data_IF_763446187245
#
_entry.id   IF_763446187245
#
_cell.length_a   1.000
_cell.length_b   1.000
_cell.length_c   1.000
_cell.angle_alpha   90.00
_cell.angle_beta   90.00
_cell.angle_gamma   90.00
#
_symmetry.space_group_name_H-M   'P 1'
#
loop_
_entity.id
_entity.type
_entity.pdbx_description
1 polymer ?
#
# COMPACT_ATOMS: atom_id res chain seq x y z
N UNK A 1 -34.41 -10.64 34.27
CA UNK A 1 -34.64 -9.43 33.16
C UNK A 1 -33.88 -9.63 31.65
N UNK A 2 -34.33 -10.62 31.07
CA UNK A 2 -33.43 -10.30 29.36
C UNK A 2 -33.56 -9.20 28.81
N UNK A 3 -32.78 -8.23 28.95
CA UNK A 3 -32.57 -7.01 28.17
C UNK A 3 -32.58 -8.01 26.41
N UNK A 4 -33.54 -7.61 25.70
CA UNK A 4 -33.08 -7.85 23.85
C UNK A 4 -32.27 -6.66 23.46
N UNK A 5 -31.60 -6.73 23.42
CA UNK A 5 -30.94 -5.64 22.27
C UNK A 5 -30.91 -6.05 21.64
N UNK A 6 -31.21 -5.47 20.47
CA UNK A 6 -31.07 -5.85 18.89
C UNK A 6 -29.67 -5.23 18.52
N UNK A 7 -29.17 -6.07 18.48
CA UNK A 7 -27.44 -5.99 17.86
C UNK A 7 -27.23 -6.51 16.43
N UNK A 8 -26.52 -5.40 16.02
CA UNK A 8 -26.47 -5.87 14.17
C UNK A 8 -25.27 -6.74 13.84
N UNK A 9 -25.34 -7.78 13.75
CA UNK A 9 -24.30 -8.79 13.27
C UNK A 9 -23.75 -7.78 12.39
N UNK A 10 -22.22 -7.40 12.52
CA UNK A 10 -21.70 -6.86 12.04
C UNK A 10 -20.36 -8.18 11.38
N UNK A 11 -20.31 -7.88 10.41
CA UNK A 11 -19.02 -8.61 9.54
C UNK A 11 -17.61 -7.33 9.27
N UNK A 12 -16.78 -7.79 9.23
CA UNK A 12 -15.74 -7.01 8.82
C UNK A 12 -14.64 -8.18 7.97
N UNK A 13 -14.72 -7.58 6.62
CA UNK A 13 -13.53 -7.87 6.03
C UNK A 13 -12.43 -6.94 6.14
N UNK A 14 -11.19 -8.01 6.33
CA UNK A 14 -9.70 -6.94 6.29
C UNK A 14 -9.45 -6.82 4.75
N UNK A 15 -10.41 -6.75 3.46
CA UNK A 15 -10.08 -6.24 2.48
C UNK A 15 -10.99 -4.67 1.75
N UNK A 16 -10.02 -3.72 1.74
CA UNK A 16 -10.88 -2.35 1.17
C UNK A 16 -10.25 -2.09 0.14
N UNK A 17 -10.62 -0.92 -0.95
CA UNK A 17 -9.78 -0.08 -1.72
C UNK A 17 -8.18 0.34 -1.29
N UNK A 18 -7.87 0.28 0.10
CA UNK A 18 -6.68 0.36 0.70
C UNK A 18 -5.79 -0.32 1.24
N UNK A 19 -6.20 -1.56 0.36
CA UNK A 19 -5.50 -3.11 0.73
C UNK A 19 -4.58 -2.97 -0.01
N UNK A 20 -3.40 -3.50 0.67
CA UNK A 20 -1.62 -3.34 -0.05
C UNK A 20 -1.74 -4.19 -1.05
N UNK A 21 -0.84 -3.93 -2.54
CA UNK A 21 -0.66 -5.07 -3.37
C UNK A 21 0.56 -4.97 -3.47
N UNK A 22 1.00 -6.45 -3.48
CA UNK A 22 2.18 -7.00 -3.63
C UNK A 22 2.50 -7.91 -4.62
N UNK A 23 3.60 -7.83 -5.56
CA UNK A 23 4.27 -8.56 -6.49
C UNK A 23 5.05 -9.94 -5.86
N UNK A 24 3.90 -10.97 -6.13
CA UNK A 24 4.49 -12.35 -5.09
C UNK A 24 5.96 -12.60 -6.34
N UNK A 25 7.24 -12.91 -6.08
CA UNK A 25 7.47 -13.42 -6.97
C UNK A 25 8.15 -14.97 -7.02
N UNK A 26 7.68 -15.38 -6.23
CA UNK A 26 7.32 -16.78 -6.17
C UNK A 26 6.25 -17.59 -6.70
N UNK A 27 5.43 -17.03 -6.87
CA UNK A 27 3.68 -17.40 -7.41
C UNK A 27 3.76 -16.43 -9.08
N UNK A 28 4.24 -15.87 -9.21
CA UNK A 28 4.19 -14.48 -10.07
C UNK A 28 2.70 -14.10 -10.25
N UNK A 29 2.21 -13.92 -9.23
CA UNK A 29 1.09 -13.08 -9.12
C UNK A 29 0.59 -12.10 -8.06
N UNK A 30 -0.27 -11.45 -7.70
CA UNK A 30 -0.04 -9.81 -7.29
C UNK A 30 -1.53 -10.45 -5.99
N UNK A 31 -0.59 -10.48 -4.91
CA UNK A 31 -1.18 -10.33 -3.82
C UNK A 31 -1.79 -9.11 -3.21
N UNK A 32 -3.10 -9.18 -2.85
CA UNK A 32 -3.99 -8.02 -2.29
C UNK A 32 -3.82 -8.32 -0.55
N UNK A 33 -3.93 -7.36 0.30
CA UNK A 33 -4.18 -7.56 1.77
C UNK A 33 -3.12 -7.91 2.19
N UNK A 34 -3.57 -8.65 3.46
CA UNK A 34 -4.25 -7.85 4.78
C UNK A 34 -3.72 -6.17 4.98
N UNK A 35 -2.44 -6.05 4.84
CA UNK A 35 -2.07 -5.16 5.15
C UNK A 35 -2.91 -3.80 4.64
N UNK A 36 -3.05 -2.70 5.18
CA UNK A 36 -3.02 -1.07 4.45
C UNK A 36 -2.55 -0.28 4.27
N UNK A 37 -2.68 0.68 3.17
CA UNK A 37 -1.47 1.61 3.14
C UNK A 37 -2.55 2.49 2.05
N UNK A 38 -1.96 3.54 2.24
CA UNK A 38 -2.61 4.78 1.66
C UNK A 38 -2.48 4.69 0.20
N UNK A 39 -3.19 5.04 -0.86
CA UNK A 39 -3.17 4.60 -2.50
C UNK A 39 -2.27 5.82 -2.97
N UNK A 40 -1.46 5.63 -3.45
CA UNK A 40 -0.89 5.97 -4.63
C UNK A 40 -1.04 7.32 -4.45
N UNK A 41 -2.42 7.51 -5.44
CA UNK A 41 -2.98 8.58 -5.91
C UNK A 41 -3.59 9.79 -4.60
N UNK A 42 -3.89 9.26 -3.97
CA UNK A 42 -4.08 10.12 -2.66
C UNK A 42 -2.82 10.48 -2.08
N UNK A 43 -2.07 10.35 -1.63
CA UNK A 43 -0.98 10.04 -1.48
C UNK A 43 -0.41 11.33 -1.93
N UNK A 44 -0.19 11.23 -3.36
CA UNK A 44 0.59 12.48 -3.91
C UNK A 44 -0.12 13.78 -4.17
N UNK A 45 -1.60 13.23 -4.17
CA UNK A 45 -2.53 14.78 -3.93
C UNK A 45 -2.37 15.44 -2.45
N UNK A 46 -2.12 14.96 -1.61
CA UNK A 46 -1.88 15.20 -0.44
C UNK A 46 -0.32 15.96 -0.24
N UNK A 47 0.58 15.21 -0.95
CA UNK A 47 2.39 15.41 -1.16
C UNK A 47 2.59 15.69 -2.29
N UNK A 48 2.38 16.98 -3.68
CA UNK A 48 2.52 16.41 -4.88
C UNK A 48 4.17 16.14 -4.70
N UNK A 49 4.68 16.69 -4.28
CA UNK A 49 6.60 16.11 -4.09
C UNK A 49 6.67 15.00 -4.36
N UNK A 50 5.85 14.01 -3.93
CA UNK A 50 5.86 11.97 -4.08
C UNK A 50 5.77 11.65 -5.61
N UNK A 51 4.95 12.68 -6.78
CA UNK A 51 5.25 12.59 -7.92
C UNK A 51 6.28 12.10 -8.28
N UNK A 52 7.58 13.28 -7.94
CA UNK A 52 8.79 13.24 -9.00
C UNK A 52 9.49 11.52 -7.75
N UNK A 53 9.40 11.50 -6.92
CA UNK A 53 10.14 10.24 -6.54
C UNK A 53 9.80 9.22 -7.34
N UNK A 54 8.13 8.60 -7.36
CA UNK A 54 7.30 7.70 -8.10
C UNK A 54 8.33 7.69 -9.21
N UNK A 55 8.10 8.99 -10.46
CA UNK A 55 8.69 8.87 -11.55
C UNK A 55 10.22 8.55 -11.81
N UNK A 56 10.64 8.93 -10.26
CA UNK A 56 11.99 8.92 -10.58
C UNK A 56 12.68 7.16 -10.05
N UNK A 57 12.02 6.47 -9.85
CA UNK A 57 11.90 4.92 -9.46
C UNK A 57 11.48 3.84 -10.49
N UNK A 58 10.95 4.69 -11.57
CA UNK A 58 10.76 3.92 -12.99
C UNK A 58 12.42 2.72 -13.32
N UNK A 59 13.09 2.58 -12.34
CA UNK A 59 14.53 2.11 -13.51
C UNK A 59 14.97 0.88 -13.01
N UNK A 60 14.01 0.15 -12.23
CA UNK A 60 13.82 -1.07 -11.88
C UNK A 60 13.07 -1.90 -13.58
N UNK A 61 13.44 -3.17 -14.29
CA UNK A 61 12.78 -3.65 -15.37
C UNK A 61 11.84 -5.19 -14.89
N UNK A 62 12.79 -5.21 -13.63
CA UNK A 62 11.58 -6.28 -12.34
C UNK A 62 10.65 -5.57 -11.39
N UNK A 63 9.35 -6.24 -11.29
CA UNK A 63 8.55 -6.06 -10.48
C UNK A 63 9.05 -5.80 -9.18
N UNK A 64 8.62 -4.69 -8.54
CA UNK A 64 8.73 -3.74 -7.21
C UNK A 64 7.54 -3.29 -6.57
N UNK A 65 7.63 -3.49 -5.54
CA UNK A 65 6.28 -2.75 -4.83
C UNK A 65 6.88 -1.32 -4.51
N UNK A 66 5.77 -0.87 -4.76
CA UNK A 66 6.12 1.11 -4.59
C UNK A 66 5.55 1.61 -3.56
N UNK A 67 6.47 1.03 -2.72
CA UNK A 67 6.49 1.08 -0.91
C UNK A 67 6.74 2.39 -0.43
N UNK A 68 6.17 3.41 -0.51
CA UNK A 68 6.55 4.66 0.24
C UNK A 68 6.75 4.97 1.60
N UNK A 69 7.51 5.03 2.62
CA UNK A 69 7.87 5.56 3.71
C UNK A 69 7.13 6.98 4.27
N UNK A 70 6.45 8.05 4.79
CA UNK A 70 5.65 8.72 4.80
C UNK A 70 6.33 9.34 6.41
N UNK A 71 6.74 10.49 6.70
CA UNK A 71 6.69 10.87 8.25
C UNK A 71 5.44 11.62 8.60
N UNK A 72 5.28 10.53 9.50
CA UNK A 72 3.99 11.71 10.25
C UNK A 72 4.43 12.00 11.80
N UNK A 73 3.92 11.45 13.01
CA UNK A 73 4.23 12.28 14.00
C UNK A 73 5.61 11.87 14.62
N UNK A 74 6.35 11.26 14.18
CA UNK A 74 7.96 10.47 14.52
C UNK A 74 8.66 11.47 15.09
N UNK A 75 9.03 11.36 16.50
CA UNK A 75 10.45 12.58 16.71
C UNK A 75 11.09 12.00 17.10
N UNK A 76 12.44 12.90 17.56
CA UNK A 76 13.37 12.49 17.81
C UNK A 76 13.65 11.62 18.61
N UNK A 77 13.81 10.38 18.84
CA UNK A 77 14.79 9.14 19.76
C UNK A 77 15.84 9.36 19.72
N UNK A 78 15.79 8.75 21.09
CA UNK A 78 17.38 8.95 21.70
C UNK A 78 17.96 7.25 20.70
N UNK A 79 17.62 6.73 20.58
CA UNK A 79 17.91 5.55 19.30
C UNK A 79 18.70 5.58 18.14
N UNK A 80 19.60 4.97 17.83
CA UNK A 80 20.33 4.64 17.04
C UNK A 80 19.57 5.03 15.28
N UNK A 81 18.41 3.53 15.46
CA UNK A 81 17.25 3.36 14.56
C UNK A 81 16.81 4.95 14.55
N UNK A 82 16.04 5.15 15.53
CA UNK A 82 15.03 5.91 15.04
C UNK A 82 15.46 7.40 14.64
N UNK A 83 16.99 7.80 15.31
CA UNK A 83 18.09 8.58 14.06
C UNK A 83 18.22 8.50 13.07
N UNK A 84 18.60 7.58 12.56
CA UNK A 84 18.73 7.10 11.15
C UNK A 84 17.53 7.23 10.31
N UNK A 85 16.70 6.53 10.66
CA UNK A 85 15.05 6.75 10.04
C UNK A 85 14.89 8.42 10.02
N UNK A 86 15.01 9.06 10.80
CA UNK A 86 14.51 10.67 10.81
C UNK A 86 15.64 11.31 9.45
N UNK A 87 16.78 10.93 9.73
CA UNK A 87 17.92 11.52 8.92
C UNK A 87 17.06 11.04 6.91
N UNK A 88 16.34 9.59 7.03
CA UNK A 88 16.20 9.25 6.09
C UNK A 88 14.91 9.85 5.67
N UNK A 89 14.04 10.24 6.43
CA UNK A 89 12.97 11.00 6.32
C UNK A 89 12.93 12.46 6.29
N UNK A 90 14.08 12.94 6.01
CA UNK A 90 14.78 14.22 5.75
C UNK A 90 13.33 15.53 4.94
N UNK A 91 13.22 14.88 4.01
CA UNK A 91 12.09 15.43 2.81
C UNK A 91 10.59 14.93 3.22
N UNK A 92 10.29 14.53 4.22
CA UNK A 92 9.07 13.89 4.83
C UNK A 92 8.71 12.53 4.32
N UNK A 93 9.21 12.30 2.98
CA UNK A 93 9.36 10.32 2.89
C UNK A 93 10.20 9.90 2.33
N UNK A 94 10.71 8.76 2.15
CA UNK A 94 11.50 8.06 1.18
C UNK A 94 10.54 6.20 0.74
N UNK A 95 11.24 5.80 -0.34
CA UNK A 95 10.91 4.81 -0.59
C UNK A 95 11.96 3.65 0.74
N UNK A 96 10.86 2.69 0.45
CA UNK A 96 11.36 1.41 1.45
C UNK A 96 12.68 1.05 1.11
N UNK A 97 13.07 0.66 -0.16
CA UNK A 97 14.04 0.13 -1.10
C UNK A 97 15.16 1.17 -0.43
N UNK A 98 15.15 3.04 -0.94
CA UNK A 98 16.11 3.26 -0.37
C UNK A 98 16.50 3.74 1.01
N UNK A 99 15.55 3.33 1.61
CA UNK A 99 15.92 3.14 3.23
C UNK A 99 17.39 2.29 3.69
N UNK A 100 16.84 1.29 3.28
CA UNK A 100 18.07 0.33 2.83
C UNK A 100 19.05 0.34 2.15
N UNK A 101 19.30 1.07 0.54
CA UNK A 101 20.10 0.78 -0.05
C UNK A 101 21.13 2.17 0.26
N UNK A 102 20.27 3.37 1.20
CA UNK A 102 21.36 4.65 1.65
C UNK A 102 21.80 3.87 3.06
N UNK A 103 21.57 3.08 3.30
CA UNK A 103 22.13 2.76 5.15
C UNK A 103 21.24 3.12 6.00
N UNK A 104 20.38 3.38 5.97
CA UNK A 104 19.71 4.37 7.18
C UNK A 104 18.93 3.21 7.73
N UNK A 105 18.59 1.75 7.41
CA UNK A 105 18.16 1.06 7.83
C UNK A 105 18.35 -0.32 7.38
N UNK A 106 18.41 -1.50 8.32
CA UNK A 106 18.79 -3.12 8.11
C UNK A 106 17.59 -3.49 7.08
N UNK A 107 17.30 -4.29 5.97
CA UNK A 107 16.22 -5.30 6.16
C UNK A 107 15.62 -5.94 7.45
N UNK A 108 16.17 -6.29 8.38
CA UNK A 108 15.45 -7.17 9.68
C UNK A 108 14.83 -6.18 10.51
N UNK A 109 15.02 -4.54 10.33
CA UNK A 109 14.42 -3.53 11.13
C UNK A 109 12.79 -3.17 10.06
N UNK A 110 12.27 -4.01 9.32
CA UNK A 110 11.21 -3.55 8.43
C UNK A 110 10.36 -3.64 9.38
N UNK A 111 9.82 -4.91 10.70
CA UNK A 111 8.94 -5.20 11.55
C UNK A 111 8.68 -4.02 12.66
N UNK A 112 10.16 -2.98 12.41
CA UNK A 112 10.19 -1.67 13.21
C UNK A 112 9.02 -0.68 13.03
N UNK A 113 9.61 -0.56 11.26
CA UNK A 113 8.36 -0.12 10.39
C UNK A 113 7.00 -0.43 10.53
N UNK A 114 6.65 -1.14 10.17
CA UNK A 114 5.34 -1.62 10.55
C UNK A 114 4.66 -1.58 12.01
N UNK A 115 5.60 -1.57 13.23
CA UNK A 115 5.27 -1.32 14.60
C UNK A 115 4.92 0.46 14.62
N UNK A 116 5.87 1.15 14.21
CA UNK A 116 5.87 2.58 13.62
C UNK A 116 4.32 3.04 13.49
N UNK A 117 4.13 2.24 12.08
CA UNK A 117 2.82 2.38 11.43
C UNK A 117 1.62 2.40 12.32
N UNK A 118 1.58 1.17 12.59
CA UNK A 118 0.57 0.94 13.37
C UNK A 118 0.44 1.58 14.50
N UNK A 119 1.30 2.51 15.39
CA UNK A 119 1.53 3.45 16.51
C UNK A 119 1.21 4.91 15.95
N UNK A 120 0.75 4.98 14.59
CA UNK A 120 0.61 6.14 13.77
C UNK A 120 1.91 7.17 13.91
N UNK A 121 2.96 6.68 13.81
CA UNK A 121 4.13 7.92 14.28
C UNK A 121 4.72 7.88 12.64
N UNK A 122 4.62 6.98 11.58
CA UNK A 122 4.69 6.75 10.41
C UNK A 122 3.04 6.37 9.71
N UNK A 123 3.34 6.80 8.07
CA UNK A 123 2.22 6.65 7.08
C UNK A 123 2.73 5.67 6.03
N UNK A 124 2.34 4.40 5.38
CA UNK A 124 2.95 3.99 3.89
C UNK A 124 1.63 4.09 3.32
N UNK A 125 2.33 4.47 2.36
CA UNK A 125 2.12 4.90 0.85
C UNK A 125 1.92 3.78 -0.28
N UNK A 126 1.54 3.07 -0.88
CA UNK A 126 1.54 1.97 -1.99
C UNK A 126 0.50 1.76 -2.83
N UNK A 127 0.49 0.55 -3.73
CA UNK A 127 0.18 0.32 -5.13
C UNK A 127 -1.33 -0.31 -4.24
N UNK A 128 -2.97 0.19 -4.53
CA UNK A 128 -3.56 -0.39 -3.52
C UNK A 128 -5.07 -0.77 -4.77
N UNK A 129 -5.91 -1.54 -4.73
CA UNK A 129 -7.29 -1.50 -5.92
C UNK A 129 -7.77 -0.36 -5.82
N UNK A 130 -7.73 0.78 -5.44
CA UNK A 130 -8.00 2.39 -5.22
C UNK A 130 -7.31 2.79 -6.42
N UNK A 131 -5.87 2.58 -6.54
CA UNK A 131 -5.19 2.95 -7.87
C UNK A 131 -4.84 2.15 -9.33
N UNK A 132 -5.63 0.87 -8.97
CA UNK A 132 -6.18 0.33 -10.25
C UNK A 132 -7.43 0.68 -10.64
N UNK A 133 -8.17 1.44 -9.92
CA UNK A 133 -9.56 1.48 -10.44
C UNK A 133 -8.93 3.52 -11.14
N UNK A 134 -7.87 4.02 -10.36
CA UNK A 134 -7.75 5.36 -11.59
C UNK A 134 -7.03 4.83 -12.85
N UNK A 135 -5.97 3.78 -12.82
CA UNK A 135 -5.39 3.40 -13.82
C UNK A 135 -6.68 2.99 -15.31
N UNK A 136 -7.68 2.51 -14.80
CA UNK A 136 -8.71 1.70 -15.47
C UNK A 136 -9.56 3.16 -15.91
N UNK A 137 -9.31 3.71 -15.19
CA UNK A 137 -10.20 4.99 -15.43
C UNK A 137 -11.67 4.93 -14.98
N UNK A 138 -11.75 3.99 -13.86
CA UNK A 138 -13.08 3.69 -13.12
C UNK A 138 -13.40 4.73 -11.91
N UNK A 139 -12.29 5.61 -11.21
CA UNK A 139 -12.34 6.57 -10.79
C UNK A 139 -11.40 7.72 -11.25
N UNK A 140 -12.22 9.13 -10.96
CA UNK A 140 -11.58 10.15 -11.07
C UNK A 140 -11.43 11.03 -9.65
N UNK A 141 -10.80 10.85 -8.92
CA UNK A 141 -10.98 11.61 -8.10
C UNK A 141 -9.61 12.27 -7.29
N UNK A 142 -8.55 11.40 -7.32
CA UNK A 142 -6.97 11.99 -6.96
C UNK A 142 -6.42 11.89 -8.08
N UNK A 143 -4.93 11.93 -8.02
CA UNK A 143 -3.74 11.75 -8.56
C UNK A 143 -3.80 10.23 -9.69
N UNK A 144 -4.14 10.16 -10.99
CA UNK A 144 -3.66 9.28 -12.02
C UNK A 144 -2.83 8.66 -12.30
N UNK A 145 -2.15 10.31 -12.02
CA UNK A 145 -0.69 10.02 -13.23
C UNK A 145 0.32 9.19 -11.81
N UNK A 146 0.05 9.34 -10.91
CA UNK A 146 0.46 8.67 -9.55
C UNK A 146 -0.19 7.04 -9.40
N UNK A 147 -0.97 6.26 -10.04
CA UNK A 147 -1.60 5.12 -10.12
C UNK A 147 -0.91 4.69 -10.96
N UNK A 148 -0.80 5.43 -12.64
CA UNK A 148 -0.36 4.83 -13.56
C UNK A 148 1.01 4.68 -13.26
N UNK A 149 2.08 5.40 -12.56
CA UNK A 149 3.56 5.22 -12.42
C UNK A 149 3.21 4.30 -11.41
N UNK A 150 2.73 4.03 -10.29
CA UNK A 150 2.96 3.02 -9.41
C UNK A 150 2.23 1.89 -10.02
N UNK A 151 1.83 1.42 -10.97
CA UNK A 151 1.64 0.06 -11.76
C UNK A 151 2.37 0.17 -12.37
N UNK A 152 3.21 0.90 -13.14
CA UNK A 152 4.52 0.38 -13.88
C UNK A 152 5.43 -0.09 -13.25
N UNK A 153 5.89 0.11 -12.10
CA UNK A 153 6.87 -0.17 -11.07
C UNK A 153 6.13 -1.47 -10.26
N UNK A 154 5.33 -1.88 -10.27
CA UNK A 154 4.70 -3.10 -9.67
C UNK A 154 4.47 -4.17 -10.48
N UNK A 155 4.47 -4.05 -11.83
CA UNK A 155 4.80 -4.53 -13.02
C UNK A 155 5.87 -4.81 -14.00
N UNK A 156 7.16 -3.77 -13.65
CA UNK A 156 7.88 -3.75 -13.66
C UNK A 156 7.79 -4.03 -15.54
N UNK A 157 9.02 -4.48 -16.37
CA UNK A 157 8.74 -4.58 -17.97
C UNK A 157 8.02 -5.57 -18.44
N UNK A 158 7.47 -6.65 -17.63
CA UNK A 158 6.97 -7.94 -17.74
C UNK A 158 5.45 -7.81 -18.59
N UNK A 159 4.78 -6.79 -18.22
CA UNK A 159 2.88 -6.63 -18.78
C UNK A 159 2.74 -4.99 -18.77
N UNK A 160 1.49 -4.87 -19.22
CA UNK A 160 1.41 -3.38 -19.53
C UNK A 160 0.78 -2.68 -18.03
N UNK A 161 0.67 -1.47 -17.82
CA UNK A 161 -0.04 -0.94 -16.55
C UNK A 161 -1.23 -0.91 -16.77
N UNK A 162 -2.21 -0.98 -17.60
CA UNK A 162 -3.55 -1.48 -18.11
C UNK A 162 -4.11 -2.82 -17.84
N UNK A 163 -3.46 -3.80 -17.77
CA UNK A 163 -3.40 -5.28 -18.09
C UNK A 163 -2.74 -5.66 -16.11
N UNK A 164 -1.73 -4.99 -15.62
CA UNK A 164 -1.66 -4.65 -14.57
C UNK A 164 -3.15 -4.63 -13.47
N UNK A 165 -3.30 -3.75 -13.91
CA UNK A 165 -4.28 -2.66 -13.14
C UNK A 165 -5.83 -3.64 -12.95
N UNK A 166 -6.00 -4.64 -14.13
CA UNK A 166 -6.88 -4.99 -14.39
C UNK A 166 -6.76 -6.87 -13.94
N UNK A 167 -6.33 -7.32 -13.90
CA UNK A 167 -5.63 -8.18 -13.02
C UNK A 167 -5.40 -8.21 -11.12
N UNK A 168 -5.21 -6.95 -10.76
CA UNK A 168 -5.58 -6.45 -9.34
C UNK A 168 -7.13 -6.36 -9.41
N UNK A 169 -7.86 -5.16 -10.03
CA UNK A 169 -9.01 -5.11 -9.57
C UNK A 169 -9.97 -6.24 -10.23
N UNK A 170 -9.99 -7.43 -11.01
CA UNK A 170 -10.30 -8.69 -10.87
C UNK A 170 -10.20 -9.63 -9.66
N UNK A 171 -8.95 -9.55 -9.43
CA UNK A 171 -8.40 -10.58 -8.16
C UNK A 171 -9.48 -10.06 -6.99
N UNK A 172 -9.22 -8.46 -6.53
CA UNK A 172 -9.60 -7.96 -5.69
C UNK A 172 -11.51 -8.02 -5.73
N UNK A 173 -12.10 -7.98 -6.42
CA UNK A 173 -13.38 -8.22 -6.68
C UNK A 173 -13.59 -9.96 -6.33
N UNK A 174 -13.31 -10.82 -6.85
CA UNK A 174 -13.65 -12.35 -6.44
C UNK A 174 -12.61 -12.37 -5.16
N UNK A 175 -12.05 -12.18 -4.19
CA UNK A 175 -11.26 -12.12 -3.16
C UNK A 175 -12.70 -11.70 -2.32
N UNK A 176 -12.84 -10.30 -2.29
CA UNK A 176 -14.34 -9.40 -1.89
C UNK A 176 -15.40 -10.49 -1.88
N UNK A 177 -16.47 -10.87 -2.91
CA UNK A 177 -16.88 -11.85 -3.15
C UNK A 177 -16.94 -13.65 -2.10
N UNK A 178 -15.66 -13.91 -2.50
CA UNK A 178 -15.58 -15.29 -1.60
C UNK A 178 -15.77 -14.86 -0.06
N UNK A 179 -15.39 -14.21 0.37
CA UNK A 179 -14.88 -13.30 2.15
C UNK A 179 -17.04 -13.67 1.99
N UNK A 180 -17.50 -12.52 1.46
CA UNK A 180 -18.87 -12.18 1.51
C UNK A 180 -19.58 -14.01 1.59
N UNK A 181 -19.10 -14.51 0.41
CA UNK A 181 -19.81 -15.60 0.11
C UNK A 181 -19.43 -17.05 1.90
N UNK A 182 -18.58 -16.77 1.91
CA UNK A 182 -18.04 -17.58 3.18
C UNK A 182 -18.83 -17.09 4.48
N UNK A 183 -19.34 -15.75 4.69
CA UNK A 183 -19.82 -15.27 5.79
C UNK A 183 -21.30 -15.82 5.85
N UNK A 184 -21.56 -15.62 4.22
CA UNK A 184 -23.39 -16.63 3.99
C UNK A 184 -23.62 -17.45 4.63
N UNK A 185 -22.54 -18.92 3.96
CA UNK A 185 -22.29 -20.19 4.66
C UNK A 185 -22.43 -20.29 6.18
N UNK A 186 -21.83 -19.74 7.16
CA UNK A 186 -21.71 -19.49 8.35
C UNK A 186 -22.72 -19.35 9.05
N UNK A 187 -23.95 -18.51 8.51
CA UNK A 187 -25.34 -18.34 8.93
C UNK A 187 -25.96 -19.01 9.03
N UNK A 188 -25.86 -19.67 8.40
CA UNK A 188 -27.00 -21.50 7.70
C UNK A 188 -26.61 -22.36 8.89
#
# INVERSE_FOLDING_TARGET
HKTLIKAIDIFTIGLGGDSRVVYNKKTGEYDIGPGRVKPLCSAVSDMPGLSKKIVSWQKSNEPTEPLLIIKNKISSGDGNFESKLQEGLNNGFISREALVDNGYISRISYSKLEDLNRAGLLEFAGFTPTDALHVLKKLDKWDGEASQNGARILSGSKIGTEETAETIYKKFVVLVALNIFKKSMMLN
#
